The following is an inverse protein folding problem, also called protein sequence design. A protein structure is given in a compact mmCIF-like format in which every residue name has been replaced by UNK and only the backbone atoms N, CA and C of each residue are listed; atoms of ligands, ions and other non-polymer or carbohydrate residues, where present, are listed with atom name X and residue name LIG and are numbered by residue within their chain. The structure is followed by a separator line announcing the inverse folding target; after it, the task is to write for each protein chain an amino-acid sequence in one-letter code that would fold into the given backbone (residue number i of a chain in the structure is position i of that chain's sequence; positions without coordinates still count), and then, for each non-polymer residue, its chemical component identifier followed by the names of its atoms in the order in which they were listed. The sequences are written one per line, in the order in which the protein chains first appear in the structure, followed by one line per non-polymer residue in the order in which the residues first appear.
data_IF_039771642447
#
_entry.id   IF_039771642447
#
_cell.length_a   1.000
_cell.length_b   1.000
_cell.length_c   1.000
_cell.angle_alpha   90.00
_cell.angle_beta   90.00
_cell.angle_gamma   90.00
#
_symmetry.space_group_name_H-M   'P 1'
#
loop_
_entity.id
_entity.type
_entity.pdbx_description
1 polymer ?
#
# COMPACT_ATOMS: atom_id res chain seq x y z
N UNK A 1 -12.79 11.04 37.06
CA UNK A 1 -13.53 10.08 36.45
C UNK A 1 -12.83 9.13 35.71
N UNK A 2 -12.99 7.81 35.74
CA UNK A 2 -11.75 7.25 35.16
C UNK A 2 -12.52 7.00 33.79
N UNK A 3 -12.20 7.99 32.87
CA UNK A 3 -12.83 6.79 31.48
C UNK A 3 -12.14 5.68 30.99
N UNK A 4 -13.69 5.09 31.05
CA UNK A 4 -13.55 3.75 30.79
C UNK A 4 -12.84 3.67 28.91
N UNK A 5 -11.59 3.25 28.82
CA UNK A 5 -11.06 3.21 27.76
C UNK A 5 -11.31 1.64 27.06
N UNK A 6 -11.97 1.42 26.66
CA UNK A 6 -12.70 0.05 25.92
C UNK A 6 -11.82 -0.82 25.25
N UNK A 7 -12.56 -2.17 25.84
CA UNK A 7 -12.01 -3.36 25.42
C UNK A 7 -11.76 -3.44 24.05
N UNK A 8 -11.40 -2.97 23.11
CA UNK A 8 -11.33 -2.51 22.03
C UNK A 8 -9.45 -3.33 21.16
N UNK A 9 -10.09 -4.02 20.39
CA UNK A 9 -8.60 -4.66 19.63
C UNK A 9 -9.01 -3.87 18.37
N UNK A 10 -8.08 -3.18 17.90
CA UNK A 10 -8.16 -2.15 16.94
C UNK A 10 -6.71 -3.24 16.05
N UNK A 11 -6.98 -4.07 14.78
CA UNK A 11 -6.48 -4.62 14.01
C UNK A 11 -6.05 -3.74 12.87
N UNK A 12 -6.48 -2.58 12.56
CA UNK A 12 -6.36 -1.09 11.74
C UNK A 12 -4.72 -1.44 11.18
N UNK A 13 -3.52 -1.17 9.85
CA UNK A 13 -2.67 -0.54 10.22
C UNK A 13 -2.29 0.75 10.84
N UNK A 14 -1.00 0.70 11.40
CA UNK A 14 -0.53 2.27 11.91
C UNK A 14 -0.61 3.25 10.68
N UNK A 15 -1.32 4.13 11.21
CA UNK A 15 -1.65 5.05 10.26
C UNK A 15 -0.57 6.05 9.33
N UNK A 16 0.91 5.47 10.11
CA UNK A 16 1.93 6.41 9.82
C UNK A 16 2.65 5.17 8.78
N UNK A 17 1.73 4.01 8.49
CA UNK A 17 2.79 2.87 7.60
C UNK A 17 2.39 3.21 6.54
N UNK A 18 3.08 2.37 5.48
CA UNK A 18 3.28 1.85 4.16
C UNK A 18 1.97 0.96 3.79
N UNK A 19 1.33 -0.02 4.58
CA UNK A 19 0.09 -0.64 4.68
C UNK A 19 -1.18 0.42 4.20
N UNK A 20 -0.99 1.52 5.32
CA UNK A 20 -1.67 2.45 5.37
C UNK A 20 -2.01 3.48 4.44
N UNK A 21 -1.06 3.84 4.07
CA UNK A 21 -0.56 4.66 2.53
C UNK A 21 -1.47 3.44 1.42
N UNK A 22 -0.83 2.36 0.97
CA UNK A 22 -1.64 1.73 0.16
C UNK A 22 -2.94 1.42 0.01
N UNK A 23 -3.47 1.00 1.11
CA UNK A 23 -4.64 1.18 1.58
C UNK A 23 -5.76 2.55 1.29
N UNK A 24 -5.61 3.77 1.86
CA UNK A 24 -5.50 5.11 0.81
C UNK A 24 -5.65 5.19 -0.04
N UNK A 25 -4.42 4.34 -0.72
CA UNK A 25 -4.54 4.13 -2.09
C UNK A 25 -5.27 3.58 -3.48
N UNK A 26 -6.30 2.77 -2.50
CA UNK A 26 -7.00 1.92 -3.04
C UNK A 26 -6.50 0.67 -3.21
N UNK A 27 -5.19 0.39 -2.77
CA UNK A 27 -4.59 -0.82 -3.15
C UNK A 27 -5.14 -1.67 -1.99
N UNK A 28 -4.96 -3.41 -2.19
CA UNK A 28 -5.32 -4.26 -0.95
C UNK A 28 -4.68 -5.13 -0.83
N UNK A 29 -4.43 -5.95 0.36
CA UNK A 29 -3.70 -7.14 0.28
C UNK A 29 -4.25 -8.50 -1.16
N UNK A 30 -2.83 -8.91 -1.12
CA UNK A 30 -3.27 -10.02 -2.25
C UNK A 30 -2.43 -11.28 -1.38
N UNK A 31 -1.19 -11.36 -1.48
CA UNK A 31 -1.07 -12.46 -0.96
C UNK A 31 0.66 -12.01 -0.38
N UNK A 32 1.29 -12.92 -0.14
CA UNK A 32 2.72 -12.66 0.89
C UNK A 32 3.30 -14.36 0.13
N UNK A 33 4.59 -13.53 -0.21
CA UNK A 33 6.01 -14.62 -0.64
C UNK A 33 7.10 -14.66 0.28
N UNK A 34 7.86 -15.81 0.31
CA UNK A 34 9.10 -15.71 1.31
C UNK A 34 9.48 -14.41 1.34
N UNK A 35 9.91 -13.10 0.34
CA UNK A 35 10.56 -11.96 -0.01
C UNK A 35 9.97 -10.90 0.53
N UNK A 36 8.15 -10.49 0.59
CA UNK A 36 7.36 -9.78 1.24
C UNK A 36 5.83 -9.45 0.86
N UNK A 37 5.19 -8.84 0.93
CA UNK A 37 3.77 -8.86 0.13
C UNK A 37 3.28 -8.30 -0.94
N UNK A 38 2.52 -8.91 -1.51
CA UNK A 38 2.06 -8.02 -2.70
C UNK A 38 0.76 -7.86 -2.51
N UNK A 39 0.32 -6.64 -3.29
CA UNK A 39 -1.07 -5.46 -2.37
C UNK A 39 -0.90 -5.02 -4.18
N UNK A 40 -2.59 -5.04 -4.64
CA UNK A 40 -2.90 -4.89 -5.31
C UNK A 40 -4.05 -4.45 -5.89
N UNK A 41 -4.59 -3.46 -7.06
CA UNK A 41 -5.70 -3.19 -7.48
C UNK A 41 -6.15 -3.55 -8.62
N UNK A 42 -6.68 -4.44 -9.25
CA UNK A 42 -7.11 -5.33 -10.49
C UNK A 42 -7.70 -4.17 -11.27
N UNK A 43 -8.65 -3.32 -10.58
CA UNK A 43 -9.46 -2.59 -11.60
C UNK A 43 -8.73 -1.25 -12.30
N UNK A 44 -7.13 -0.68 -11.37
CA UNK A 44 -6.79 -0.12 -11.82
C UNK A 44 -5.45 0.14 -12.48
N UNK A 45 -5.04 -1.82 -12.58
CA UNK A 45 -4.17 -2.77 -12.68
C UNK A 45 -2.75 -2.07 -12.61
N UNK A 46 -2.84 -2.11 -10.77
CA UNK A 46 -1.82 -1.25 -10.21
C UNK A 46 -1.21 -2.50 -9.54
N UNK A 47 0.36 -2.62 -8.96
CA UNK A 47 0.57 -3.79 -7.75
C UNK A 47 1.67 -3.03 -7.36
N UNK A 48 1.35 -3.25 -5.71
CA UNK A 48 2.86 -2.58 -5.14
C UNK A 48 3.46 -4.32 -4.36
N UNK A 49 4.77 -3.94 -4.65
CA UNK A 49 5.21 -5.11 -3.60
C UNK A 49 5.92 -4.59 -2.32
N UNK A 50 5.78 -5.00 -1.19
CA UNK A 50 6.94 -4.33 0.13
C UNK A 50 7.87 -5.57 0.63
N UNK A 51 9.37 -5.22 0.21
CA UNK A 51 9.84 -6.47 0.79
C UNK A 51 10.41 -6.30 2.04
N UNK A 52 10.44 -7.63 2.82
CA UNK A 52 10.48 -7.98 4.14
C UNK A 52 12.23 -7.02 4.74
N UNK A 53 12.75 -6.68 3.88
CA UNK A 53 14.32 -5.98 4.21
C UNK A 53 13.89 -4.24 4.57
N UNK A 54 12.65 -4.00 3.65
CA UNK A 54 12.85 -2.61 3.42
C UNK A 54 11.45 -2.63 3.27
N UNK A 55 10.38 -2.56 4.45
CA UNK A 55 9.16 -2.11 4.77
C UNK A 55 8.34 -0.72 4.57
N UNK A 56 9.67 0.21 4.80
CA UNK A 56 9.53 1.63 4.27
C UNK A 56 9.39 1.75 2.70
N UNK A 57 10.18 1.36 1.97
CA UNK A 57 10.23 1.40 0.26
C UNK A 57 8.56 0.39 -0.32
N UNK A 58 8.02 0.67 -1.24
CA UNK A 58 7.67 -0.32 -2.11
C UNK A 58 7.94 0.34 -3.18
N UNK A 59 7.53 -0.71 -4.11
CA UNK A 59 7.84 -0.89 -5.65
C UNK A 59 6.62 -0.70 -6.22
N UNK A 60 6.26 0.01 -6.78
CA UNK A 60 4.76 0.49 -7.97
C UNK A 60 4.83 0.12 -8.89
N UNK A 61 4.09 -0.79 -9.69
CA UNK A 61 4.46 -1.52 -10.54
C UNK A 61 2.88 -1.20 -11.41
N UNK A 62 2.83 -0.29 -13.21
CA UNK A 62 1.80 -0.79 -13.75
C UNK A 62 1.51 -2.08 -14.13
N UNK A 63 0.21 -3.16 -13.91
CA UNK A 63 0.41 -4.19 -14.16
C UNK A 63 0.39 -4.99 -16.06
N UNK A 64 0.23 -3.82 -16.74
CA UNK A 64 0.00 -3.89 -17.92
C UNK A 64 0.95 -3.84 -19.00
N UNK A 65 1.92 -2.52 -18.21
CA UNK A 65 3.03 -2.45 -18.93
C UNK A 65 4.19 -2.72 -18.30
N UNK A 66 4.51 -3.43 -17.20
CA UNK A 66 5.32 -3.39 -15.87
C UNK A 66 6.47 -2.34 -16.24
N UNK A 67 6.04 -1.22 -16.25
CA UNK A 67 6.60 0.06 -15.94
C UNK A 67 6.53 -0.08 -14.26
N UNK A 68 7.33 0.25 -13.68
CA UNK A 68 7.82 -0.02 -12.10
C UNK A 68 8.44 1.46 -11.45
N UNK A 69 8.50 2.14 -10.70
CA UNK A 69 9.15 2.75 -9.87
C UNK A 69 8.86 2.15 -7.66
N UNK A 70 10.15 2.22 -7.87
CA UNK A 70 10.64 2.53 -6.19
C UNK A 70 10.19 3.96 -5.60
N UNK A 71 9.28 3.34 -4.79
CA UNK A 71 8.83 4.61 -3.83
C UNK A 71 9.11 4.62 -2.32
N UNK A 72 9.76 5.28 -1.81
CA UNK A 72 9.93 5.38 -0.36
C UNK A 72 8.56 5.94 0.13
N UNK A 73 7.69 5.89 1.68
CA UNK A 73 6.94 6.10 2.32
C UNK A 73 6.66 7.21 2.58
N UNK A 74 8.04 8.12 2.72
CA UNK A 74 7.67 9.86 2.92
C UNK A 74 7.19 10.18 1.66
N UNK A 75 7.90 10.29 0.24
CA UNK A 75 6.66 10.02 -0.77
C UNK A 75 5.61 9.83 -0.97
N UNK A 76 5.30 8.38 -0.41
CA UNK A 76 4.10 8.05 -1.11
C UNK A 76 3.13 9.02 -0.34
N UNK A 77 3.36 9.45 0.53
CA UNK A 77 2.30 10.16 1.39
C UNK A 77 1.96 11.36 0.71
N UNK A 78 2.61 11.97 0.06
CA UNK A 78 2.17 13.00 -0.54
C UNK A 78 1.49 12.58 -1.99
N UNK A 79 1.56 11.50 -2.79
CA UNK A 79 0.83 10.78 -3.88
C UNK A 79 -0.63 10.85 -3.75
N UNK A 80 -1.44 11.65 -3.94
CA UNK A 80 -2.58 11.79 -4.36
C UNK A 80 -3.46 10.95 -5.14
N UNK A 81 -2.79 10.85 -6.15
CA UNK A 81 -3.16 9.67 -7.32
C UNK A 81 -2.61 8.81 -8.34
N UNK A 82 -2.28 7.58 -8.43
CA UNK A 82 -1.24 6.94 -9.28
C UNK A 82 -2.37 7.00 -10.97
N UNK A 83 -2.03 7.07 -12.16
CA UNK A 83 -2.08 6.41 -12.70
C UNK A 83 -1.60 5.77 -13.71
N UNK A 84 -2.46 4.73 -13.94
CA UNK A 84 -1.79 3.57 -15.22
C UNK A 84 -2.22 3.23 -16.53
N UNK A 85 -1.59 2.61 -17.43
CA UNK A 85 -2.32 2.24 -18.41
C UNK A 85 -3.93 1.48 -18.42
N UNK A 86 -4.44 1.23 -17.28
CA UNK A 86 -6.06 0.77 -17.00
C UNK A 86 -6.85 1.84 -16.39
N UNK A 87 -6.24 2.27 -15.80
CA UNK A 87 -6.87 3.88 -15.20
C UNK A 87 -6.24 4.98 -14.69
N UNK A 88 -6.52 6.13 -15.96
CA UNK A 88 -6.07 7.15 -15.66
C UNK A 88 -7.20 8.44 -15.73
N UNK A 89 -7.47 9.09 -14.66
CA UNK A 89 -8.71 10.19 -14.48
C UNK A 89 -8.32 11.24 -13.43
#
# INVERSE_FOLDING_TARGET
MAGTTQNILDLRPPKDSMKAELYRLGLRYTYSTDNGEIWQNDTRGIRATITNNNPDTTTLEDITTHITQNIALADLRNVTRIDTMTASD
#
